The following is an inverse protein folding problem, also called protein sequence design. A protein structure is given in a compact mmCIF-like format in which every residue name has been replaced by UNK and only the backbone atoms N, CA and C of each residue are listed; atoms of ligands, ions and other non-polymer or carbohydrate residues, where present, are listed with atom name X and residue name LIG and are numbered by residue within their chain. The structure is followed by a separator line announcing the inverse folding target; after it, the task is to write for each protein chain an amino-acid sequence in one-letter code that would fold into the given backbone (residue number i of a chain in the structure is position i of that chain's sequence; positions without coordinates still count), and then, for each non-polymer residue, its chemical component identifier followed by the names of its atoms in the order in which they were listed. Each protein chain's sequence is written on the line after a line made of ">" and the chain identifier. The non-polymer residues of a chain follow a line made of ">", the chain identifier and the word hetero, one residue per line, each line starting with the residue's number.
data_IF_569256163593
#
_entry.id   IF_569256163593
#
_cell.length_a   1.000
_cell.length_b   1.000
_cell.length_c   1.000
_cell.angle_alpha   90.00
_cell.angle_beta   90.00
_cell.angle_gamma   90.00
#
_symmetry.space_group_name_H-M   'P 1'
#
loop_
_entity.id
_entity.type
_entity.pdbx_description
1 polymer ?
#
# COMPACT_ATOMS: atom_id res chain seq x y z
N UNK A 1 -0.43 0.58 6.46
CA UNK A 1 -0.38 -0.68 6.36
C UNK A 1 -0.29 -1.68 6.90
N UNK A 2 -0.16 -2.45 7.23
CA UNK A 2 0.06 -3.87 8.08
C UNK A 2 1.51 -4.01 7.99
N UNK A 3 2.54 -3.67 8.49
CA UNK A 3 4.11 -3.98 8.56
C UNK A 3 4.80 -4.42 7.63
N UNK A 4 3.63 -5.77 6.76
CA UNK A 4 4.05 -6.80 5.77
C UNK A 4 4.05 -6.01 4.19
N UNK A 5 3.09 -4.64 3.91
CA UNK A 5 2.75 -4.16 3.01
C UNK A 5 4.07 -3.02 2.39
N UNK A 6 4.69 -2.44 3.09
CA UNK A 6 6.25 -1.55 3.52
C UNK A 6 7.10 -2.40 2.55
N UNK A 7 6.96 -3.44 2.65
CA UNK A 7 8.44 -4.60 1.78
C UNK A 7 7.77 -5.11 0.57
N UNK A 8 6.45 -4.75 0.06
CA UNK A 8 6.39 -5.37 -1.54
C UNK A 8 7.60 -4.39 -2.69
N UNK A 9 7.58 -3.05 -1.91
CA UNK A 9 8.62 -2.46 -2.37
C UNK A 9 10.07 -2.53 -2.47
N UNK A 10 10.48 -3.68 -1.36
CA UNK A 10 12.10 -3.36 -1.50
C UNK A 10 12.71 -4.70 -1.66
N UNK A 11 11.92 -5.73 -2.25
CA UNK A 11 12.50 -6.80 -2.74
C UNK A 11 12.40 -7.21 -4.49
N UNK A 12 12.14 -5.92 -4.99
CA UNK A 12 12.35 -5.44 -6.46
C UNK A 12 13.85 -4.70 -6.82
N UNK A 13 14.39 -4.63 -5.40
CA UNK A 13 15.48 -3.77 -5.80
C UNK A 13 16.43 -4.13 -4.78
N UNK A 14 16.76 -5.06 -3.67
CA UNK A 14 17.48 -5.63 -3.05
C UNK A 14 18.22 -6.72 -3.33
N UNK A 15 17.33 -7.40 -4.71
CA UNK A 15 18.01 -9.24 -5.14
C UNK A 15 19.44 -8.68 -5.80
N UNK A 16 19.82 -7.45 -6.40
CA UNK A 16 20.58 -7.43 -7.04
C UNK A 16 22.04 -6.63 -6.46
N UNK A 17 22.11 -6.36 -5.13
CA UNK A 17 23.05 -5.65 -4.46
C UNK A 17 24.20 -6.42 -3.47
N UNK A 18 23.37 -7.78 -3.43
CA UNK A 18 24.06 -8.81 -2.71
C UNK A 18 25.55 -9.55 -2.99
N UNK A 19 26.09 -8.98 -3.91
CA UNK A 19 27.31 -9.06 -4.49
C UNK A 19 28.01 -7.87 -4.38
N UNK A 20 28.95 -7.60 -3.35
CA UNK A 20 29.52 -7.32 -2.67
C UNK A 20 30.32 -5.78 -3.37
N UNK A 21 29.68 -5.12 -4.40
CA UNK A 21 30.22 -3.97 -4.87
C UNK A 21 28.98 -2.75 -5.19
N UNK A 22 28.73 -2.23 -3.72
CA UNK A 22 27.39 -1.38 -4.66
C UNK A 22 28.17 -0.08 -4.02
N UNK A 23 29.10 0.35 -3.42
CA UNK A 23 29.68 1.65 -2.68
C UNK A 23 30.32 2.54 -4.39
N UNK A 24 31.17 1.50 -4.86
CA UNK A 24 31.86 1.97 -6.17
C UNK A 24 31.06 2.44 -7.21
N UNK A 25 29.86 1.84 -7.31
CA UNK A 25 28.91 2.18 -8.65
C UNK A 25 28.30 3.59 -8.88
N UNK A 26 28.99 4.17 -8.23
CA UNK A 26 28.33 5.58 -8.35
C UNK A 26 29.36 6.63 -8.91
N UNK A 27 30.62 6.20 -9.11
CA UNK A 27 31.48 7.20 -9.88
C UNK A 27 31.80 6.51 -11.15
N UNK A 28 30.82 6.05 -11.95
CA UNK A 28 30.79 5.25 -13.83
C UNK A 28 31.66 4.79 -14.05
N UNK A 29 32.66 4.29 -12.94
CA UNK A 29 33.40 3.03 -13.61
C UNK A 29 32.50 1.41 -13.14
N UNK A 30 32.41 0.89 -13.91
CA UNK A 30 31.65 -0.93 -13.53
C UNK A 30 33.05 -1.77 -12.99
N UNK A 31 33.77 -1.79 -12.18
CA UNK A 31 34.82 -3.26 -12.15
C UNK A 31 34.07 -4.19 -12.00
N UNK A 32 34.55 -5.33 -12.78
CA UNK A 32 34.43 -6.83 -12.72
C UNK A 32 33.83 -6.80 -11.69
N UNK A 33 32.47 -7.33 -11.31
CA UNK A 33 31.76 -7.97 -10.02
C UNK A 33 32.38 -9.76 -9.75
N UNK A 34 33.71 -8.86 -8.64
CA UNK A 34 34.07 -9.58 -8.04
C UNK A 34 33.13 -11.34 -7.55
N UNK A 35 33.58 -12.52 -8.11
CA UNK A 35 32.97 -13.92 -7.73
C UNK A 35 31.70 -14.07 -8.71
N UNK A 36 31.55 -13.02 -10.60
CA UNK A 36 30.71 -13.67 -11.02
C UNK A 36 31.31 -15.15 -11.46
N UNK A 37 32.02 -15.25 -11.78
CA UNK A 37 32.39 -16.77 -11.98
C UNK A 37 31.94 -17.82 -11.24
N UNK A 38 31.51 -17.54 -10.25
CA UNK A 38 30.89 -18.91 -9.12
C UNK A 38 29.57 -18.48 -9.45
N UNK A 39 29.04 -17.73 -10.37
CA UNK A 39 27.17 -17.68 -10.48
C UNK A 39 26.90 -18.85 -11.80
N UNK A 40 26.09 -19.55 -11.25
CA UNK A 40 25.30 -20.15 -12.28
C UNK A 40 25.10 -19.56 -13.87
N UNK A 41 24.96 -19.90 -15.03
CA UNK A 41 24.54 -19.15 -15.98
C UNK A 41 23.08 -18.33 -15.58
N UNK A 42 22.01 -18.62 -15.38
CA UNK A 42 20.78 -18.32 -14.77
C UNK A 42 21.14 -17.02 -13.94
N UNK A 43 21.62 -17.59 -12.42
CA UNK A 43 22.00 -15.81 -11.40
C UNK A 43 23.18 -15.21 -12.38
N UNK A 44 24.32 -15.16 -13.14
CA UNK A 44 24.56 -14.05 -14.67
C UNK A 44 23.74 -13.35 -15.12
N UNK A 45 23.00 -13.74 -15.95
CA UNK A 45 21.93 -13.31 -16.16
C UNK A 45 20.96 -12.15 -15.45
N UNK A 46 20.55 -12.53 -14.13
CA UNK A 46 20.00 -11.72 -13.64
C UNK A 46 20.91 -10.60 -13.28
N UNK A 47 22.18 -10.90 -12.59
CA UNK A 47 22.97 -9.98 -12.69
C UNK A 47 23.44 -8.88 -13.56
N UNK A 48 23.51 -9.28 -14.80
CA UNK A 48 23.87 -8.70 -16.01
C UNK A 48 22.65 -7.84 -16.25
N UNK A 49 21.45 -8.56 -16.44
CA UNK A 49 20.01 -7.34 -16.42
C UNK A 49 19.83 -6.21 -15.72
N UNK A 50 20.26 -6.81 -14.19
CA UNK A 50 20.02 -5.60 -12.89
C UNK A 50 20.81 -4.47 -13.07
N UNK A 51 22.33 -4.98 -14.11
CA UNK A 51 23.41 -4.04 -14.12
C UNK A 51 23.44 -2.99 -15.10
N UNK A 52 22.59 -3.85 -16.13
CA UNK A 52 22.34 -2.89 -17.79
C UNK A 52 20.84 -1.67 -16.92
N UNK A 53 20.15 -2.30 -16.37
CA UNK A 53 19.14 -1.26 -15.60
C UNK A 53 19.73 -0.04 -14.44
N UNK A 54 20.92 -0.89 -14.13
CA UNK A 54 21.52 0.28 -12.93
C UNK A 54 22.40 1.26 -14.02
N UNK A 55 22.63 1.07 -14.97
CA UNK A 55 23.57 1.91 -15.87
C UNK A 55 22.47 2.79 -16.81
N UNK A 56 20.98 2.59 -17.02
CA UNK A 56 19.91 3.45 -17.65
C UNK A 56 19.78 4.38 -16.53
N UNK A 57 20.04 3.91 -15.25
CA UNK A 57 19.27 5.02 -14.19
C UNK A 57 19.55 6.17 -14.59
N UNK A 58 18.44 7.41 -14.18
CA UNK A 58 19.43 9.17 -13.92
C UNK A 58 20.26 8.76 -12.02
N UNK A 59 20.76 9.84 -12.03
CA UNK A 59 21.53 9.76 -10.80
C UNK A 59 20.18 9.84 -9.41
N UNK A 60 19.23 10.57 -9.24
CA UNK A 60 17.88 10.57 -8.62
C UNK A 60 17.75 9.29 -8.55
N UNK A 61 17.37 8.25 -9.69
CA UNK A 61 16.80 6.84 -9.00
C UNK A 61 18.00 5.97 -8.62
N UNK A 62 19.00 5.73 -8.94
CA UNK A 62 20.25 5.31 -8.34
C UNK A 62 20.23 5.74 -7.01
N UNK A 63 20.29 6.84 -6.56
CA UNK A 63 20.23 7.61 -4.93
C UNK A 63 18.96 7.13 -4.14
N UNK A 64 18.09 6.57 -4.93
CA UNK A 64 16.74 6.21 -4.34
C UNK A 64 17.37 4.33 -4.28
N UNK A 65 17.62 4.18 -5.14
CA UNK A 65 17.91 2.27 -4.56
C UNK A 65 19.22 2.32 -3.43
N UNK A 66 20.17 3.54 -3.76
CA UNK A 66 21.07 3.28 -2.62
C UNK A 66 20.73 3.63 -0.93
N UNK A 67 19.21 4.39 -0.81
CA UNK A 67 18.76 4.85 0.07
C UNK A 67 17.88 3.79 0.51
N UNK A 68 17.32 2.86 -0.19
CA UNK A 68 16.68 1.31 0.18
C UNK A 68 17.14 0.57 0.64
N UNK A 69 18.74 0.32 0.45
CA UNK A 69 19.71 -0.25 0.19
C UNK A 69 20.14 -0.16 1.80
N UNK A 70 20.45 1.16 2.55
CA UNK A 70 20.74 1.07 3.60
C UNK A 70 20.06 0.89 4.66
N UNK A 71 18.41 1.02 4.36
CA UNK A 71 17.03 1.15 5.30
C UNK A 71 17.22 -0.79 5.51
N UNK A 72 17.45 -1.01 4.08
CA UNK A 72 17.26 -2.63 4.21
C UNK A 72 18.85 -3.44 4.83
N UNK A 73 19.85 -2.74 4.87
CA UNK A 73 20.85 -2.97 5.93
C UNK A 73 20.70 -2.98 7.07
N UNK A 74 19.67 -2.10 7.55
CA UNK A 74 19.41 -2.03 9.32
C UNK A 74 18.36 -3.11 9.49
N UNK A 75 17.92 -3.78 8.54
CA UNK A 75 17.19 -4.41 9.05
C UNK A 75 17.52 -5.74 9.96
N UNK A 76 16.42 -6.13 11.61
CA UNK A 76 17.26 -7.49 12.01
C UNK A 76 16.20 -8.46 11.24
N UNK A 77 16.87 -9.48 11.45
CA UNK A 77 16.92 -11.41 11.12
C UNK A 77 15.49 -11.59 10.89
N UNK A 78 14.53 -11.16 11.69
CA UNK A 78 13.13 -11.45 11.29
C UNK A 78 12.82 -10.63 10.71
N UNK A 79 12.96 -9.84 10.26
CA UNK A 79 12.43 -8.50 9.05
C UNK A 79 12.70 -8.97 7.83
N UNK A 80 14.40 -9.45 7.93
CA UNK A 80 14.44 -9.99 6.76
C UNK A 80 13.78 -11.54 5.73
N UNK A 81 13.60 -11.96 6.94
CA UNK A 81 13.00 -13.14 7.03
C UNK A 81 11.68 -13.37 6.62
N UNK A 82 10.76 -12.03 7.14
CA UNK A 82 9.44 -11.61 6.57
C UNK A 82 9.54 -11.33 5.34
N UNK A 83 10.71 -10.41 4.52
CA UNK A 83 10.67 -9.39 3.74
C UNK A 83 10.93 -10.47 2.62
N UNK A 84 11.80 -11.50 2.54
CA UNK A 84 11.97 -12.69 1.83
C UNK A 84 10.56 -13.83 1.38
N UNK A 85 9.53 -13.57 2.63
CA UNK A 85 8.69 -14.68 2.43
C UNK A 85 7.29 -13.86 1.93
N UNK A 86 7.65 -12.64 2.06
CA UNK A 86 6.39 -11.90 1.17
C UNK A 86 6.79 -12.07 -0.06
N UNK A 87 8.06 -11.81 -0.52
CA UNK A 87 8.52 -11.89 -2.11
C UNK A 87 8.58 -13.39 -2.60
N UNK A 88 8.91 -14.44 -1.93
CA UNK A 88 8.43 -15.89 -2.36
C UNK A 88 6.27 -15.62 -2.74
N UNK A 89 5.69 -14.96 -2.09
CA UNK A 89 4.62 -15.13 -2.05
C UNK A 89 4.07 -14.48 -3.18
N UNK A 90 4.55 -13.02 -3.37
CA UNK A 90 3.90 -11.96 -4.39
C UNK A 90 4.82 -12.89 -5.63
N UNK A 91 6.15 -13.14 -5.40
CA UNK A 91 6.14 -14.48 -7.16
C UNK A 91 5.00 -15.58 -7.07
N UNK A 92 4.69 -16.05 -6.10
CA UNK A 92 3.73 -17.03 -6.56
C UNK A 92 2.42 -16.59 -7.18
N UNK A 93 2.23 -15.12 -6.75
CA UNK A 93 1.17 -14.93 -7.41
C UNK A 93 0.04 -14.95 -8.68
N UNK A 94 -0.67 -15.39 -9.24
CA UNK A 94 -1.21 -14.97 -10.57
C UNK A 94 -0.42 -13.99 -11.37
N UNK A 95 -0.33 -13.59 -13.01
CA UNK A 95 0.05 -12.15 -13.17
C UNK A 95 -0.85 -11.70 -13.13
N UNK A 96 -2.28 -11.85 -13.22
CA UNK A 96 -3.08 -10.90 -13.11
C UNK A 96 -3.16 -9.78 -11.64
N UNK A 97 -3.10 -10.90 -10.66
CA UNK A 97 -2.83 -10.54 -9.23
C UNK A 97 -1.49 -9.99 -9.12
N UNK A 98 -0.35 -10.18 -10.07
CA UNK A 98 0.74 -8.92 -9.46
C UNK A 98 0.68 -8.28 -10.30
N UNK A 99 -0.18 -7.94 -11.36
CA UNK A 99 -0.42 -6.73 -12.54
C UNK A 99 -1.29 -5.51 -11.87
N UNK A 100 -2.00 -6.21 -10.93
CA UNK A 100 -3.03 -5.15 -9.98
C UNK A 100 -2.15 -4.69 -8.40
N UNK A 101 -1.61 -5.61 -8.16
CA UNK A 101 -0.72 -5.00 -6.96
C UNK A 101 0.30 -4.07 -7.14
N UNK A 102 0.87 -4.15 -8.42
CA UNK A 102 2.17 -3.34 -9.51
C UNK A 102 1.15 -2.15 -9.84
N UNK A 103 -0.12 -1.84 -9.91
CA UNK A 103 -0.33 -0.83 -10.65
C UNK A 103 -0.81 0.03 -8.98
N UNK A 104 -1.58 -0.85 -8.27
CA UNK A 104 -1.92 -0.41 -6.62
C UNK A 104 -0.65 0.90 -6.09
N UNK A 105 0.78 0.01 -6.06
CA UNK A 105 2.12 0.47 -5.69
C UNK A 105 1.98 1.55 -6.50
N UNK A 106 2.39 1.73 -8.04
CA UNK A 106 2.13 2.85 -8.86
C UNK A 106 1.39 4.13 -8.60
N UNK A 107 -0.01 3.86 -8.18
CA UNK A 107 -0.71 5.18 -7.34
C UNK A 107 -0.68 5.45 -6.59
N UNK A 108 -0.02 4.30 -5.36
CA UNK A 108 0.87 5.07 -4.14
C UNK A 108 1.73 5.84 -4.25
N UNK A 109 2.79 5.55 -5.39
CA UNK A 109 3.87 6.23 -5.42
C UNK A 109 3.85 7.62 -6.09
N UNK A 110 2.54 7.96 -6.57
CA UNK A 110 2.10 9.02 -7.58
C UNK A 110 1.78 10.22 -6.46
N UNK A 111 1.33 9.53 -5.24
CA UNK A 111 0.93 10.30 -4.38
C UNK A 111 1.43 10.98 -3.56
N UNK A 112 1.03 12.77 -3.48
CA UNK A 112 1.41 13.67 -2.52
C UNK A 112 2.10 13.37 -1.63
N UNK A 113 3.37 13.76 -1.43
CA UNK A 113 3.85 13.52 -0.02
C UNK A 113 2.98 13.59 1.15
N UNK A 114 2.30 14.64 1.76
CA UNK A 114 1.37 15.08 2.47
C UNK A 114 0.29 14.04 2.01
N UNK A 115 -0.47 13.50 0.93
CA UNK A 115 -1.40 12.86 1.08
C UNK A 115 -1.11 11.20 1.22
N UNK A 116 0.67 10.99 1.49
CA UNK A 116 1.07 9.67 1.61
C UNK A 116 0.97 9.38 2.92
N UNK A 117 1.50 10.74 4.10
CA UNK A 117 1.55 11.00 5.54
C UNK A 117 -0.49 11.17 6.21
N UNK A 118 -0.99 11.53 5.22
CA UNK A 118 -2.60 12.08 5.97
C UNK A 118 -2.92 10.50 6.14
N UNK A 119 -2.64 9.48 5.00
CA UNK A 119 -2.90 8.31 5.05
C UNK A 119 -2.34 7.36 5.75
N UNK A 120 -1.16 7.89 6.08
CA UNK A 120 -0.10 6.98 7.11
C UNK A 120 -0.73 7.14 8.56
N UNK A 121 -1.11 8.33 8.23
CA UNK A 121 -1.70 8.45 10.15
C UNK A 121 -3.05 8.04 10.50
N UNK A 122 -3.58 7.59 9.33
CA UNK A 122 -5.41 7.52 9.38
C UNK A 122 -5.05 5.61 9.27
N UNK A 123 -4.59 4.89 8.88
CA UNK A 123 -4.06 4.02 9.13
C UNK A 123 -3.79 3.67 10.64
N UNK A 124 -2.97 4.43 10.92
CA UNK A 124 -1.73 4.17 12.11
C UNK A 124 -3.37 4.58 13.18
N UNK A 125 -3.91 5.65 13.47
CA UNK A 125 -5.12 5.40 14.11
C UNK A 125 -6.04 4.22 14.06
N UNK A 126 -6.49 3.79 12.64
CA UNK A 126 -7.05 2.70 12.58
C UNK A 126 -6.58 1.61 13.36
N UNK A 127 -5.37 1.02 13.37
CA UNK A 127 -4.81 0.52 13.86
C UNK A 127 -4.84 -0.17 15.58
N UNK A 128 -4.66 1.32 15.97
CA UNK A 128 -4.50 1.67 17.69
C UNK A 128 -5.95 1.10 18.14
N UNK A 129 -7.25 1.22 17.55
CA UNK A 129 -8.37 0.77 17.31
C UNK A 129 -8.50 -0.22 18.22
N UNK A 130 -9.66 -0.77 19.34
CA UNK A 130 -9.59 -1.74 19.70
C UNK A 130 -10.47 -3.08 19.06
N UNK A 131 -10.14 -4.04 18.92
CA UNK A 131 -10.11 -5.37 17.80
C UNK A 131 -11.86 -5.30 17.60
N UNK A 132 -12.65 -4.84 18.25
CA UNK A 132 -13.85 -5.31 17.97
C UNK A 132 -14.45 -4.08 17.21
N UNK A 133 -13.86 -2.85 17.34
CA UNK A 133 -14.09 -2.02 16.74
C UNK A 133 -13.66 -1.48 15.24
N UNK A 134 -12.25 -1.96 15.13
CA UNK A 134 -11.69 -3.01 13.84
C UNK A 134 -12.42 -3.72 13.16
N UNK A 135 -13.02 -4.22 13.42
CA UNK A 135 -14.07 -5.57 12.82
C UNK A 135 -15.30 -5.30 12.46
N UNK A 136 -15.78 -4.03 13.18
CA UNK A 136 -17.31 -3.46 12.80
C UNK A 136 -16.88 -2.71 12.06
N UNK A 137 -15.71 -2.12 11.70
CA UNK A 137 -15.05 -1.06 10.55
C UNK A 137 -15.43 -1.78 9.51
N UNK A 138 -14.56 -2.79 9.42
CA UNK A 138 -14.07 -4.12 8.35
C UNK A 138 -15.48 -3.68 7.99
N UNK A 139 -16.72 -4.50 8.71
CA UNK A 139 -17.74 -5.28 8.07
C UNK A 139 -18.38 -4.28 7.39
N UNK A 140 -18.43 -3.04 7.93
CA UNK A 140 -19.58 -1.89 7.26
C UNK A 140 -18.49 -1.74 6.10
N UNK A 141 -17.59 -1.28 5.73
CA UNK A 141 -16.67 -1.25 4.45
C UNK A 141 -16.99 -2.68 3.54
N UNK A 142 -16.92 -3.99 3.70
CA UNK A 142 -16.95 -4.97 3.22
C UNK A 142 -18.98 -5.02 2.70
N UNK A 143 -19.84 -4.71 3.72
CA UNK A 143 -21.29 -4.57 3.02
C UNK A 143 -21.03 -3.45 1.95
N UNK A 144 -20.89 -2.08 2.11
CA UNK A 144 -20.60 -1.13 1.47
C UNK A 144 -19.83 -1.60 -0.61
N UNK A 145 -19.01 -2.28 0.06
CA UNK A 145 -18.39 -2.83 -1.37
C UNK A 145 -19.17 -4.32 -1.82
N UNK A 146 -20.35 -4.64 -1.20
CA UNK A 146 -21.06 -5.10 -2.00
C UNK A 146 -22.37 -4.78 -2.42
N UNK A 147 -22.51 -3.26 -2.06
CA UNK A 147 -23.83 -2.39 -2.55
C UNK A 147 -23.70 -2.93 -4.22
N UNK A 148 -24.65 -2.56 -5.14
CA UNK A 148 -25.22 -2.04 -6.19
C UNK A 148 -24.21 -0.83 -6.69
N UNK A 149 -24.09 -0.60 -7.89
CA UNK A 149 -22.92 0.81 -8.03
C UNK A 149 -23.66 1.89 -7.90
N UNK A 150 -24.79 1.66 -8.26
CA UNK A 150 -26.28 3.09 -7.90
C UNK A 150 -25.78 3.62 -6.61
N UNK A 151 -26.31 2.57 -5.93
CA UNK A 151 -26.26 2.70 -4.58
C UNK A 151 -25.58 2.80 -3.41
N UNK A 152 -24.27 2.71 -4.30
CA UNK A 152 -22.92 3.00 -3.60
C UNK A 152 -22.38 4.14 -3.81
N UNK A 153 -23.06 4.73 -4.96
CA UNK A 153 -22.87 6.46 -5.54
C UNK A 153 -23.80 6.90 -4.49
N UNK A 154 -25.27 6.40 -4.89
CA UNK A 154 -25.64 7.57 -3.27
C UNK A 154 -25.35 7.51 -2.20
N UNK A 155 -25.05 6.81 -1.53
CA UNK A 155 -24.31 7.03 -0.25
C UNK A 155 -23.14 7.53 -0.24
N UNK A 156 -21.84 7.91 -1.47
CA UNK A 156 -20.85 8.23 -1.88
C UNK A 156 -21.26 9.73 -1.74
N UNK A 157 -22.21 10.23 -2.67
CA UNK A 157 -23.02 11.71 -2.86
C UNK A 157 -23.51 12.43 -1.91
N UNK A 158 -23.89 10.80 -0.58
CA UNK A 158 -24.78 11.92 0.36
C UNK A 158 -23.41 11.93 1.46
N UNK A 159 -22.45 11.30 1.66
CA UNK A 159 -21.00 11.12 2.43
C UNK A 159 -20.56 12.84 1.87
N UNK A 160 -20.41 13.01 0.92
CA UNK A 160 -20.14 14.90 0.37
C UNK A 160 -20.39 15.66 0.45
N UNK A 161 -22.03 15.28 0.58
CA UNK A 161 -22.90 16.85 1.09
C UNK A 161 -22.83 16.54 2.41
N UNK A 162 -22.97 15.51 3.43
CA UNK A 162 -22.97 15.75 4.43
C UNK A 162 -21.41 16.14 5.27
N UNK A 163 -19.74 15.99 4.31
CA UNK A 163 -18.93 16.77 4.59
C UNK A 163 -18.95 18.10 4.57
N UNK A 164 -19.42 18.54 3.89
CA UNK A 164 -19.43 20.40 3.50
C UNK A 164 -20.64 20.61 4.52
N UNK A 165 -22.07 19.79 5.44
CA UNK A 165 -22.80 20.49 5.96
C UNK A 165 -21.51 21.57 6.99
N UNK A 166 -21.80 22.59 7.54
CA UNK A 166 -22.15 23.06 9.36
C UNK A 166 -22.52 22.35 10.40
N UNK A 167 -21.75 22.52 11.73
CA UNK A 167 -22.46 21.44 12.85
C UNK A 167 -23.73 21.59 12.98
N UNK A 168 -24.71 22.71 12.56
CA UNK A 168 -25.60 22.78 13.02
C UNK A 168 -26.51 22.23 11.97
N UNK A 169 -26.14 22.27 10.49
CA UNK A 169 -27.12 21.96 9.40
C UNK A 169 -26.84 20.27 9.80
N UNK A 170 -25.71 19.68 10.22
CA UNK A 170 -25.63 18.23 10.68
C UNK A 170 -26.70 18.11 11.48
N UNK A 171 -26.77 18.82 12.79
CA UNK A 171 -27.60 18.53 13.87
C UNK A 171 -29.06 18.40 13.67
N UNK A 172 -29.21 19.00 12.46
CA UNK A 172 -30.99 19.85 12.00
C UNK A 172 -31.08 18.62 11.25
N UNK A 173 -30.60 17.91 10.42
CA UNK A 173 -30.61 16.58 9.13
C UNK A 173 -30.44 15.41 9.92
N UNK A 174 -29.76 15.34 11.65
CA UNK A 174 -29.97 13.91 12.32
C UNK A 174 -31.31 14.17 13.33
N UNK A 175 -31.86 15.18 13.56
CA UNK A 175 -33.22 15.38 13.89
C UNK A 175 -34.33 14.86 12.87
N UNK A 176 -34.21 15.33 11.90
CA UNK A 176 -35.70 14.98 10.64
C UNK A 176 -35.21 13.66 10.58
N UNK A 177 -34.18 13.15 10.35
CA UNK A 177 -34.15 11.89 9.74
C UNK A 177 -34.36 10.56 11.44
N UNK A 178 -34.02 11.46 12.58
CA UNK A 178 -34.96 10.82 14.26
C UNK A 178 -36.09 11.10 13.86
N UNK A 179 -36.98 12.16 13.39
CA UNK A 179 -38.40 12.28 13.70
C UNK A 179 -39.03 11.21 12.76
N UNK A 180 -38.12 11.11 10.79
CA UNK A 180 -39.27 10.56 10.11
C UNK A 180 -38.90 9.04 10.38
N UNK A 181 -38.24 8.29 11.28
CA UNK A 181 -37.66 7.13 11.76
C UNK A 181 -38.95 7.16 13.18
N UNK A 182 -39.14 8.23 13.93
CA UNK A 182 -40.43 7.55 14.80
C UNK A 182 -41.76 7.74 14.20
N UNK A 183 -41.58 8.54 13.06
CA UNK A 183 -43.20 8.31 12.21
C UNK A 183 -43.75 6.99 12.04
N UNK A 184 -42.66 6.57 11.27
CA UNK A 184 -42.37 5.34 10.60
C UNK A 184 -42.56 4.33 11.47
N UNK A 185 -41.95 4.62 12.77
CA UNK A 185 -42.96 3.37 13.27
C UNK A 185 -44.09 3.42 14.38
N UNK A 186 -44.50 4.50 14.60
CA UNK A 186 -45.96 4.87 14.85
C UNK A 186 -47.04 4.44 13.67
N UNK A 187 -46.23 4.68 12.17
CA UNK A 187 -47.35 4.09 11.67
C UNK A 187 -47.73 2.33 11.17
N UNK A 188 -46.34 1.77 11.36
CA UNK A 188 -46.42 0.60 11.15
C UNK A 188 -46.78 -0.11 12.70
N UNK A 189 -47.19 0.55 13.15
CA UNK A 189 -48.25 0.33 15.11
C UNK A 189 -49.54 -0.06 14.72
N UNK A 190 -49.82 1.36 13.74
CA UNK A 190 -50.99 1.52 13.59
C UNK A 190 -51.55 0.43 12.54
N UNK A 191 -50.70 -0.10 11.72
CA UNK A 191 -51.33 -1.16 10.65
C UNK A 191 -51.18 -2.70 10.90
N UNK A 192 -50.34 -2.58 12.31
CA UNK A 192 -50.95 -3.73 13.40
C UNK A 192 -52.28 -4.33 14.30
#
# INVERSE_FOLDING_TARGET
>A
MSPTMRWVALVLTAAALLAGGALELALGQTPPIEGMDRLSPEERAVVQRNLERWQKMTPDERQRVLDRYREWQQLGPEQRQSARQNFKRFQALPPQEKQRILQDLSRWNALPEARRQELQQAYDRFQRLPPERRERIMQRFQQFQQLPPEERERVMRNWERWQKMSPEERAQAREQVRQQRQQQRQQLRQER
#
